data_IF_654450692458
#
_entry.id   IF_654450692458
#
_cell.length_a   1.000
_cell.length_b   1.000
_cell.length_c   1.000
_cell.angle_alpha   90.00
_cell.angle_beta   90.00
_cell.angle_gamma   90.00
#
_symmetry.space_group_name_H-M   'P 1'
#
loop_
_entity.id
_entity.type
_entity.pdbx_description
1 polymer ?
#
# COMPACT_ATOMS: atom_id res chain seq x y z
N UNK A 1 19.42 -16.97 -4.07
CA UNK A 1 19.71 -18.47 -4.25
C UNK A 1 21.02 -18.81 -2.86
N UNK A 2 21.02 -19.52 -2.18
CA UNK A 2 22.20 -19.67 -1.27
C UNK A 2 22.45 -20.60 -2.02
N UNK A 3 24.01 -20.22 -2.10
CA UNK A 3 25.00 -20.67 -3.18
C UNK A 3 25.29 -22.60 -2.80
N UNK A 4 25.27 -23.55 -3.75
CA UNK A 4 25.96 -24.76 -3.09
C UNK A 4 27.02 -25.05 -1.27
N UNK A 5 26.39 -25.24 -0.82
CA UNK A 5 27.32 -25.75 0.18
C UNK A 5 28.38 -26.95 0.11
N UNK A 6 29.24 -26.71 0.94
CA UNK A 6 30.16 -27.76 0.77
C UNK A 6 29.84 -28.84 1.24
N UNK A 7 28.60 -29.28 2.13
CA UNK A 7 27.84 -30.39 2.48
C UNK A 7 26.64 -30.72 1.08
N UNK A 8 26.23 -30.05 0.16
CA UNK A 8 25.54 -30.01 -0.95
C UNK A 8 26.59 -30.61 -1.96
N UNK A 9 27.64 -30.07 -2.25
CA UNK A 9 28.76 -30.63 -2.89
C UNK A 9 28.82 -32.17 -2.91
N UNK A 10 28.78 -32.59 -1.50
CA UNK A 10 29.27 -34.09 -1.13
C UNK A 10 27.82 -34.73 -0.98
N UNK A 11 26.80 -34.12 -1.37
CA UNK A 11 25.49 -34.86 -1.22
C UNK A 11 25.00 -35.39 0.37
N UNK A 12 25.61 -34.60 1.37
CA UNK A 12 25.23 -34.75 2.75
C UNK A 12 24.33 -34.13 3.28
N UNK A 13 23.67 -34.50 4.55
CA UNK A 13 23.52 -33.56 5.32
C UNK A 13 24.00 -32.79 6.17
N UNK A 14 24.23 -31.61 6.98
CA UNK A 14 25.32 -30.45 7.63
C UNK A 14 24.95 -31.16 9.23
N UNK A 15 24.54 -32.17 8.99
CA UNK A 15 24.46 -32.86 10.66
C UNK A 15 25.31 -34.39 10.79
N UNK A 16 26.01 -34.77 9.09
CA UNK A 16 26.57 -36.09 8.76
C UNK A 16 27.60 -36.19 10.04
N UNK A 17 28.23 -37.36 10.09
CA UNK A 17 29.09 -37.53 11.07
C UNK A 17 30.68 -37.37 10.55
N UNK A 18 32.08 -37.19 10.62
CA UNK A 18 33.18 -37.04 10.47
C UNK A 18 33.29 -38.48 9.13
N UNK A 19 32.74 -39.60 9.62
CA UNK A 19 32.76 -40.70 9.15
C UNK A 19 32.12 -40.78 7.73
N UNK A 20 31.02 -40.18 7.62
CA UNK A 20 30.07 -39.83 6.64
C UNK A 20 30.89 -39.03 5.18
N UNK A 21 30.96 -37.96 6.00
CA UNK A 21 32.26 -37.15 4.95
C UNK A 21 32.93 -37.75 4.61
N UNK A 22 34.18 -38.94 5.03
CA UNK A 22 34.93 -39.66 4.77
C UNK A 22 34.63 -40.72 3.36
N UNK A 23 33.35 -41.20 3.96
CA UNK A 23 32.17 -42.00 3.11
C UNK A 23 32.35 -41.21 1.74
N UNK A 24 31.51 -40.10 1.82
CA UNK A 24 31.41 -39.54 0.48
C UNK A 24 32.29 -38.80 -0.13
N UNK A 25 33.23 -38.70 0.27
CA UNK A 25 34.50 -37.62 -0.61
C UNK A 25 34.72 -39.22 -0.88
N UNK A 26 35.34 -40.28 -0.73
CA UNK A 26 35.31 -41.88 -1.62
C UNK A 26 34.89 -41.93 -2.50
N UNK A 27 33.65 -42.14 -2.06
CA UNK A 27 32.20 -42.17 -3.19
C UNK A 27 32.35 -41.38 -4.41
N UNK A 28 32.10 -39.69 -4.00
CA UNK A 28 31.79 -38.69 -4.99
C UNK A 28 33.81 -38.25 -5.79
N UNK A 29 34.72 -38.90 -4.91
CA UNK A 29 35.94 -38.91 -6.15
C UNK A 29 36.04 -39.96 -7.07
N UNK A 30 35.52 -41.49 -6.67
CA UNK A 30 34.86 -42.55 -7.54
C UNK A 30 34.14 -41.93 -8.70
N UNK A 31 33.06 -41.21 -8.58
CA UNK A 31 32.09 -40.69 -9.54
C UNK A 31 32.38 -39.74 -10.38
N UNK A 32 32.92 -39.11 -9.90
CA UNK A 32 34.38 -37.65 -10.78
C UNK A 32 35.05 -37.73 -11.22
N UNK A 33 36.12 -39.08 -11.00
CA UNK A 33 37.10 -38.96 -11.69
C UNK A 33 37.14 -38.89 -13.24
N UNK A 34 37.77 -38.45 -13.55
CA UNK A 34 38.34 -38.20 -15.14
C UNK A 34 38.37 -40.01 -15.94
N UNK A 35 39.06 -40.52 -15.29
CA UNK A 35 39.47 -42.01 -15.85
C UNK A 35 38.08 -42.97 -16.16
N UNK A 36 36.83 -42.32 -15.14
CA UNK A 36 35.97 -43.19 -15.38
C UNK A 36 34.69 -42.54 -16.84
N UNK A 37 35.65 -41.55 -17.52
CA UNK A 37 35.10 -40.91 -18.33
C UNK A 37 35.40 -41.95 -19.91
N UNK A 38 34.44 -42.14 -20.57
CA UNK A 38 34.68 -43.02 -21.79
C UNK A 38 35.86 -42.58 -22.87
N UNK A 39 36.61 -43.09 -23.66
CA UNK A 39 37.80 -42.63 -24.54
C UNK A 39 37.11 -41.37 -25.74
N UNK A 40 36.04 -41.32 -25.74
CA UNK A 40 35.01 -40.60 -27.00
C UNK A 40 34.47 -39.50 -25.85
N UNK A 41 34.33 -39.26 -24.82
CA UNK A 41 34.02 -37.72 -24.18
C UNK A 41 35.05 -37.01 -24.48
N UNK A 42 33.74 -35.46 -24.79
CA UNK A 42 34.22 -34.45 -25.10
C UNK A 42 35.39 -33.56 -24.43
N UNK A 43 35.98 -32.80 -25.05
CA UNK A 43 36.90 -31.99 -23.69
C UNK A 43 36.54 -31.45 -22.97
N UNK A 44 35.04 -30.82 -23.31
CA UNK A 44 33.84 -30.47 -22.47
C UNK A 44 33.38 -31.05 -20.98
N UNK A 45 33.13 -32.08 -21.31
CA UNK A 45 32.82 -33.17 -20.71
C UNK A 45 34.05 -33.52 -19.54
N UNK A 46 35.72 -33.98 -20.14
CA UNK A 46 36.59 -33.87 -18.95
C UNK A 46 36.68 -32.42 -18.05
N UNK A 47 36.48 -31.19 -18.90
CA UNK A 47 36.57 -30.56 -17.79
C UNK A 47 35.31 -30.30 -16.53
N UNK A 48 34.13 -30.52 -17.20
CA UNK A 48 33.45 -30.69 -16.32
C UNK A 48 33.65 -31.59 -14.80
N UNK A 49 33.98 -32.55 -15.34
CA UNK A 49 34.25 -33.76 -14.11
C UNK A 49 35.09 -33.71 -13.52
N UNK A 50 36.45 -32.48 -14.00
CA UNK A 50 37.33 -32.16 -13.13
C UNK A 50 36.94 -31.01 -12.42
N UNK A 51 36.56 -29.89 -13.34
CA UNK A 51 35.68 -29.16 -11.81
C UNK A 51 35.04 -29.70 -11.14
N UNK A 52 34.04 -30.92 -10.89
CA UNK A 52 33.15 -31.47 -10.16
C UNK A 52 34.05 -32.29 -8.89
N UNK A 53 35.58 -32.88 -9.62
CA UNK A 53 36.15 -33.46 -8.84
C UNK A 53 37.07 -32.59 -8.09
N UNK A 54 37.64 -31.56 -8.48
CA UNK A 54 38.14 -30.24 -7.72
C UNK A 54 36.99 -29.74 -6.17
N UNK A 55 36.22 -29.39 -6.94
CA UNK A 55 35.20 -29.09 -5.45
C UNK A 55 34.85 -30.48 -4.65
N UNK A 56 34.82 -31.44 -4.98
CA UNK A 56 34.68 -32.65 -4.24
C UNK A 56 35.84 -32.56 -3.21
N UNK A 57 36.95 -32.31 -3.83
CA UNK A 57 38.25 -32.26 -2.98
C UNK A 57 38.47 -31.02 -1.99
N UNK A 58 37.90 -29.77 -2.31
CA UNK A 58 37.63 -28.28 -1.80
C UNK A 58 36.65 -29.00 -0.52
N UNK A 59 35.61 -29.19 -0.98
CA UNK A 59 34.59 -29.77 -0.08
C UNK A 59 35.06 -30.50 1.20
N UNK A 60 36.08 -31.39 0.75
CA UNK A 60 36.36 -32.74 2.01
C UNK A 60 37.84 -31.91 2.71
N UNK A 61 38.78 -30.79 2.31
CA UNK A 61 39.20 -30.35 2.99
C UNK A 61 39.42 -29.55 3.74
N UNK A 62 37.55 -28.93 4.03
CA UNK A 62 37.24 -28.24 4.97
C UNK A 62 36.57 -28.83 5.87
N UNK A 63 35.89 -29.91 5.06
CA UNK A 63 34.84 -30.75 6.19
C UNK A 63 35.33 -31.99 7.02
N UNK A 64 36.51 -32.28 6.13
CA UNK A 64 37.45 -33.61 7.08
C UNK A 64 38.17 -33.30 8.20
N UNK A 65 38.32 -31.93 8.01
CA UNK A 65 39.61 -31.25 9.50
C UNK A 65 38.20 -30.84 10.09
N UNK A 66 38.18 -31.09 11.82
CA UNK A 66 37.11 -31.20 12.64
C UNK A 66 37.17 -29.18 12.87
N UNK A 67 38.21 -28.96 13.11
CA UNK A 67 38.56 -27.37 13.51
C UNK A 67 37.79 -26.60 12.09
N UNK A 68 38.69 -26.73 11.02
CA UNK A 68 38.03 -26.08 9.63
C UNK A 68 36.52 -26.35 9.45
N UNK A 69 36.04 -27.65 9.87
CA UNK A 69 34.80 -27.71 9.72
C UNK A 69 33.87 -26.92 10.76
N UNK A 70 34.21 -26.90 11.98
CA UNK A 70 33.46 -25.93 13.24
C UNK A 70 33.43 -24.30 12.68
N UNK A 71 34.81 -23.84 11.74
CA UNK A 71 34.72 -22.00 11.22
C UNK A 71 33.90 -22.20 10.30
N UNK A 72 33.85 -22.75 9.40
CA UNK A 72 32.89 -23.06 8.55
C UNK A 72 31.09 -23.35 8.56
N UNK A 73 30.74 -24.17 9.90
CA UNK A 73 29.64 -24.05 10.32
C UNK A 73 29.40 -22.87 11.12
N UNK A 74 30.39 -22.66 11.78
CA UNK A 74 29.97 -21.36 12.62
C UNK A 74 29.57 -20.14 11.69
N UNK A 75 30.61 -19.97 10.85
CA UNK A 75 30.22 -18.50 9.56
C UNK A 75 28.93 -18.85 8.74
N UNK A 76 28.27 -20.52 8.53
CA UNK A 76 26.76 -20.82 8.18
C UNK A 76 25.65 -20.10 9.05
N UNK A 77 26.27 -20.29 10.38
CA UNK A 77 25.72 -20.29 11.54
C UNK A 77 25.23 -18.92 10.92
N UNK A 78 26.18 -17.75 11.41
CA UNK A 78 26.08 -16.47 11.56
C UNK A 78 25.61 -15.68 10.11
N UNK A 79 25.87 -16.30 9.05
CA UNK A 79 25.20 -16.01 7.73
C UNK A 79 23.77 -16.02 8.01
N UNK A 80 22.91 -17.09 8.38
CA UNK A 80 21.90 -17.45 8.73
C UNK A 80 20.97 -16.48 9.71
N UNK A 81 22.09 -16.17 11.03
CA UNK A 81 21.26 -15.42 11.80
C UNK A 81 20.96 -13.89 11.11
N UNK A 82 22.28 -13.33 10.44
CA UNK A 82 22.12 -12.18 9.73
C UNK A 82 21.25 -12.13 8.81
N UNK A 83 20.81 -12.80 8.27
CA UNK A 83 19.77 -13.20 7.43
C UNK A 83 19.00 -12.76 7.71
N UNK A 84 18.31 -13.06 8.78
CA UNK A 84 16.98 -13.54 9.88
C UNK A 84 17.01 -11.98 9.83
N UNK A 85 17.62 -11.01 10.80
CA UNK A 85 17.71 -10.04 11.08
C UNK A 85 17.33 -8.94 9.77
N UNK A 86 18.40 -9.30 9.27
CA UNK A 86 18.02 -8.93 7.57
C UNK A 86 16.37 -8.23 6.77
N UNK A 87 15.87 -9.87 6.39
CA UNK A 87 14.55 -10.01 6.54
C UNK A 87 13.52 -9.86 7.10
N UNK A 88 14.05 -9.64 8.71
CA UNK A 88 13.04 -9.22 9.59
C UNK A 88 12.72 -7.32 9.90
N UNK A 89 13.91 -6.68 9.75
CA UNK A 89 14.34 -5.51 9.55
C UNK A 89 13.46 -4.97 8.24
N UNK A 90 13.40 -5.29 6.80
CA UNK A 90 13.06 -5.31 5.64
C UNK A 90 11.27 -5.84 5.78
N UNK A 91 10.92 -6.36 6.29
CA UNK A 91 9.36 -6.93 6.31
C UNK A 91 8.73 -5.99 7.80
N UNK A 92 9.50 -5.33 8.23
CA UNK A 92 9.22 -4.46 9.65
C UNK A 92 8.92 -3.10 8.82
N UNK A 93 9.47 -2.66 8.02
CA UNK A 93 9.30 -1.27 7.04
C UNK A 93 8.38 -1.38 6.04
N UNK A 94 8.40 -2.96 5.16
CA UNK A 94 7.02 -2.96 4.35
C UNK A 94 6.05 -3.01 5.22
N UNK A 95 5.12 -3.40 6.47
CA UNK A 95 4.30 -3.06 7.70
C UNK A 95 4.26 -1.87 7.66
N UNK A 96 5.37 -1.24 8.01
CA UNK A 96 5.26 0.40 8.18
C UNK A 96 4.49 1.31 6.97
N UNK A 97 5.00 0.92 5.79
CA UNK A 97 4.66 1.33 4.65
C UNK A 97 3.58 1.19 4.19
N UNK A 98 3.09 -0.36 4.83
CA UNK A 98 1.31 -0.60 4.31
C UNK A 98 0.72 0.59 5.14
N UNK A 99 0.65 0.39 6.62
CA UNK A 99 0.40 1.32 7.40
C UNK A 99 -0.09 2.31 7.27
N UNK A 100 0.99 3.09 6.86
CA UNK A 100 1.20 4.45 5.97
C UNK A 100 -0.07 4.60 4.79
N UNK A 101 0.16 4.38 4.19
CA UNK A 101 -0.65 4.00 3.21
C UNK A 101 -2.01 3.92 3.67
N UNK A 102 -2.43 3.13 4.64
CA UNK A 102 -3.85 2.65 4.73
C UNK A 102 -4.38 3.67 5.30
N UNK A 103 -3.89 4.39 6.29
CA UNK A 103 -3.98 5.28 6.98
C UNK A 103 -4.18 6.79 6.63
N UNK A 104 -3.14 6.83 5.54
CA UNK A 104 -3.33 7.84 4.56
C UNK A 104 -5.01 7.71 3.92
N UNK A 105 -4.66 6.84 3.17
CA UNK A 105 -6.38 6.86 2.81
C UNK A 105 -7.42 6.44 3.75
N UNK A 106 -7.30 5.73 5.03
CA UNK A 106 -8.63 6.50 5.63
C UNK A 106 -9.16 7.92 5.72
N UNK A 107 -7.79 8.60 6.16
CA UNK A 107 -8.17 10.05 6.60
C UNK A 107 -8.39 10.80 5.52
N UNK A 108 -8.31 10.45 3.88
CA UNK A 108 -8.66 11.28 2.38
C UNK A 108 -10.05 10.57 3.12
N UNK A 109 -10.54 9.35 3.39
CA UNK A 109 -11.84 8.76 3.14
C UNK A 109 -12.66 9.93 4.19
N UNK A 110 -12.45 10.08 5.21
CA UNK A 110 -12.84 10.55 6.24
C UNK A 110 -13.05 11.91 5.81
N UNK A 111 -11.91 12.56 5.44
CA UNK A 111 -12.04 14.15 4.90
C UNK A 111 -13.44 14.69 3.83
N UNK A 112 -13.27 13.39 2.72
CA UNK A 112 -14.41 12.91 1.72
C UNK A 112 -15.85 12.94 2.47
N UNK A 113 -16.08 12.24 3.41
CA UNK A 113 -17.34 11.72 4.23
C UNK A 113 -17.72 13.29 4.84
N UNK A 114 -17.40 13.89 5.58
CA UNK A 114 -17.30 15.07 6.30
C UNK A 114 -17.93 16.26 4.75
N UNK A 115 -17.03 16.27 4.18
CA UNK A 115 -17.40 16.90 3.12
C UNK A 115 -18.74 16.60 2.32
N UNK A 116 -18.88 15.51 1.88
CA UNK A 116 -20.31 15.07 1.65
C UNK A 116 -20.99 15.22 2.51
N UNK A 117 -20.81 14.91 3.87
CA UNK A 117 -22.04 15.17 4.72
C UNK A 117 -22.73 16.61 5.24
N UNK A 118 -21.60 17.50 4.87
CA UNK A 118 -21.75 19.51 4.92
C UNK A 118 -22.56 19.01 3.58
N UNK A 119 -22.45 18.85 2.18
CA UNK A 119 -23.39 18.81 1.12
C UNK A 119 -24.80 18.81 1.24
N UNK A 120 -25.15 17.36 1.63
CA UNK A 120 -26.30 17.02 2.22
C UNK A 120 -27.11 17.66 2.89
N UNK A 121 -26.11 18.29 4.32
CA UNK A 121 -27.09 18.93 5.44
C UNK A 121 -27.12 20.58 4.61
N UNK A 122 -26.04 21.18 3.50
CA UNK A 122 -26.96 22.37 2.98
C UNK A 122 -27.70 22.41 2.01
N UNK A 123 -28.03 21.11 1.32
CA UNK A 123 -29.12 20.20 0.34
C UNK A 123 -30.81 20.66 1.13
N UNK A 124 -30.49 19.97 2.52
CA UNK A 124 -31.46 19.72 3.49
C UNK A 124 -32.26 21.55 3.63
N UNK A 125 -31.22 22.06 4.18
CA UNK A 125 -31.00 23.22 4.73
C UNK A 125 -32.25 24.26 3.29
N UNK A 126 -31.36 24.18 1.82
CA UNK A 126 -32.32 24.89 0.88
C UNK A 126 -33.64 24.49 0.68
N UNK A 127 -33.64 23.41 0.81
CA UNK A 127 -35.02 22.53 0.36
C UNK A 127 -36.24 22.84 1.71
N UNK A 128 -35.69 22.63 3.03
CA UNK A 128 -36.26 23.34 4.26
C UNK A 128 -36.83 25.09 3.83
N UNK A 129 -35.60 25.59 3.60
CA UNK A 129 -35.97 27.41 3.17
C UNK A 129 -36.71 27.60 2.13
N UNK A 130 -37.27 26.38 1.10
CA UNK A 130 -37.77 26.66 -0.05
C UNK A 130 -39.02 26.28 0.31
N UNK A 131 -39.42 25.24 0.83
CA UNK A 131 -40.73 24.59 1.57
C UNK A 131 -41.14 25.70 2.53
N UNK A 132 -40.46 26.30 3.26
CA UNK A 132 -40.89 27.98 4.04
C UNK A 132 -41.09 28.73 3.41
N UNK A 133 -40.50 29.09 2.29
CA UNK A 133 -40.92 30.14 1.30
C UNK A 133 -42.32 30.11 0.66
N UNK A 134 -42.41 28.67 0.10
CA UNK A 134 -43.74 27.99 -0.65
C UNK A 134 -44.72 28.18 0.63
N UNK A 135 -44.91 27.74 1.62
CA UNK A 135 -45.76 28.12 2.67
C UNK A 135 -46.13 29.63 3.09
N UNK A 136 -45.08 30.17 3.38
CA UNK A 136 -45.21 31.81 3.27
C UNK A 136 -46.29 32.69 1.92
N UNK A 137 -45.59 32.27 0.72
CA UNK A 137 -46.51 32.51 -0.63
C UNK A 137 -47.67 32.29 -0.53
N UNK A 138 -48.48 30.82 -0.32
CA UNK A 138 -49.64 30.54 0.19
C UNK A 138 -50.36 31.00 0.88
N UNK A 139 -49.82 31.38 2.40
CA UNK A 139 -50.67 32.40 3.22
C UNK A 139 -51.02 33.37 2.50
N UNK A 140 -50.13 34.35 1.68
CA UNK A 140 -50.31 35.75 1.15
C UNK A 140 -51.22 35.48 0.20
N UNK A 141 -51.51 33.73 -1.01
CA UNK A 141 -52.21 33.95 -1.60
C UNK A 141 -53.75 34.03 -1.10
N UNK A 142 -53.72 33.14 0.78
CA UNK A 142 -55.06 32.89 1.03
C UNK A 142 -54.88 34.17 1.40
N UNK A 143 -54.68 35.21 1.80
CA UNK A 143 -54.80 36.38 2.46
C UNK A 143 -55.79 37.69 1.48
N UNK A 144 -54.81 37.29 0.09
CA UNK A 144 -55.40 38.23 -1.27
C UNK A 144 -56.44 37.61 -1.21
N UNK A 145 -57.11 36.28 -1.13
CA UNK A 145 -57.86 35.68 -1.90
C UNK A 145 -59.82 36.60 -0.99
N UNK A 146 -58.81 36.82 0.27
CA UNK A 146 -59.78 36.60 1.45
C UNK A 146 -59.57 38.51 1.89
N UNK A 147 -59.03 38.98 1.25
CA UNK A 147 -59.23 40.73 1.24
C UNK A 147 -58.77 41.44 0.05
N UNK A 148 -59.90 41.28 -0.75
CA UNK A 148 -58.97 42.08 -2.05
C UNK A 148 -58.71 43.28 -2.15
N UNK A 149 -58.91 44.11 -0.85
CA UNK A 149 -58.45 45.70 -0.80
C UNK A 149 -57.30 45.70 -0.26
N UNK A 150 -56.80 44.79 0.09
CA UNK A 150 -55.14 44.76 0.35
C UNK A 150 -54.11 44.49 -0.52
N UNK A 151 -54.75 44.02 -1.89
CA UNK A 151 -53.83 43.97 -3.00
C UNK A 151 -53.64 45.62 -3.49
N UNK A 152 -54.84 46.42 -3.83
CA UNK A 152 -55.01 47.43 -3.70
C UNK A 152 -54.47 48.73 -2.99
N UNK A 153 -54.13 48.08 -1.51
CA UNK A 153 -52.85 48.92 -0.92
C UNK A 153 -51.93 49.03 -0.86
N UNK A 154 -51.33 47.54 -1.24
CA UNK A 154 -50.01 47.30 -1.60
C UNK A 154 -49.51 47.78 -3.26
N UNK A 155 -50.24 47.57 -4.00
CA UNK A 155 -50.11 48.54 -5.62
C UNK A 155 -49.86 49.88 -5.35
N UNK A 156 -50.76 50.83 -4.35
CA UNK A 156 -50.47 52.06 -4.09
C UNK A 156 -49.47 52.19 -3.22
N UNK A 157 -48.67 51.09 -2.16
CA UNK A 157 -47.73 51.59 -1.94
C UNK A 157 -46.60 51.29 -2.83
N UNK A 158 -46.40 50.25 -3.69
CA UNK A 158 -45.42 50.11 -4.20
C UNK A 158 -45.47 51.32 -5.21
N UNK A 159 -46.42 51.63 -5.83
CA UNK A 159 -46.49 53.20 -7.03
C UNK A 159 -45.91 54.37 -5.86
N UNK A 160 -46.50 54.41 -4.66
CA UNK A 160 -45.69 55.29 -3.79
C UNK A 160 -44.18 55.23 -3.87
N UNK A 161 -43.96 53.89 -3.33
CA UNK A 161 -42.39 53.58 -3.83
C UNK A 161 -41.67 54.19 -5.01
N UNK A 162 -41.92 53.58 -6.28
CA UNK A 162 -41.57 53.62 -7.88
C UNK A 162 -41.38 55.74 -7.77
N UNK A 163 -42.84 56.22 -7.45
CA UNK A 163 -42.77 57.79 -7.59
C UNK A 163 -41.81 58.57 -6.42
N UNK A 164 -41.35 57.82 -5.10
CA UNK A 164 -40.15 57.80 -4.50
C UNK A 164 -38.19 57.71 -5.28
N UNK A 165 -39.01 56.55 -5.63
CA UNK A 165 -37.64 55.85 -6.16
C UNK A 165 -37.35 56.92 -7.52
N UNK A 166 -38.14 57.49 -8.36
CA UNK A 166 -37.75 58.21 -9.63
C UNK A 166 -38.03 60.03 -9.03
N UNK A 167 -38.00 60.00 -8.11
CA UNK A 167 -38.13 61.61 -7.33
C UNK A 167 -39.27 62.20 -7.89
N UNK A 168 -40.18 61.49 -8.31
CA UNK A 168 -41.60 62.24 -8.15
C UNK A 168 -42.16 62.56 -6.76
N UNK A 169 -41.53 63.10 -5.60
CA UNK A 169 -42.59 63.34 -4.07
C UNK A 169 -43.97 64.44 -4.60
N UNK A 170 -44.95 64.62 -4.75
CA UNK A 170 -46.14 65.22 -5.20
C UNK A 170 -46.44 66.44 -4.16
N UNK A 171 -45.85 67.62 -4.38
CA UNK A 171 -45.79 68.45 -2.88
C UNK A 171 -47.66 68.83 -2.82
N UNK A 172 -47.77 68.31 -1.52
CA UNK A 172 -49.27 68.76 -1.09
C UNK A 172 -49.32 70.22 -0.51
N UNK A 173 -49.54 70.74 -1.24
CA UNK A 173 -50.43 72.03 -1.14
C UNK A 173 -50.96 72.38 -0.04
N UNK A 174 -50.61 72.43 1.40
CA UNK A 174 -51.30 72.83 2.68
C UNK A 174 -52.02 74.48 2.53
N UNK A 175 -53.55 74.21 1.78
CA UNK A 175 -54.05 75.68 2.05
C UNK A 175 -54.04 76.17 3.44
N UNK A 176 -53.97 77.45 4.03
CA UNK A 176 -54.16 77.80 5.25
C UNK A 176 -55.87 78.48 5.02
#
# INVERSE_FOLDING_TARGET
>A
MIGLTLYDVLAIPTTASTDDVRKAYKQKALETHPDKLEPTATEHERRAAEGKFRNVCDAFEVLGDPLKRKAYDDRIQLAQQNKKVWDEQQNRRVKERDEWARKAKDRSEARMKERADFYENLKRIKEEKQRYAEMVEQFYEDLRECHPEWELRRQAALQRKEMADKGHIPRRYTTH
#
